data_IF_977528133993
#
_entry.id   IF_977528133993
#
_cell.length_a   1.000
_cell.length_b   1.000
_cell.length_c   1.000
_cell.angle_alpha   90.00
_cell.angle_beta   90.00
_cell.angle_gamma   90.00
#
_symmetry.space_group_name_H-M   'P 1'
#
loop_
_entity.id
_entity.type
_entity.pdbx_description
1 polymer ?
#
# COMPACT_ATOMS: atom_id res chain seq x y z
N UNK A 1 7.23 -5.35 26.51
CA UNK A 1 7.50 -6.62 26.30
C UNK A 1 8.82 -7.43 27.07
N UNK A 2 8.71 -8.44 27.81
CA UNK A 2 10.14 -9.12 28.77
C UNK A 2 10.41 -9.47 27.42
N UNK A 3 11.84 -8.86 27.13
CA UNK A 3 12.84 -9.41 26.35
C UNK A 3 14.12 -10.01 26.71
N UNK A 4 13.57 -10.24 28.41
CA UNK A 4 14.89 -11.46 29.15
C UNK A 4 14.79 -12.89 28.40
N UNK A 5 14.10 -13.61 27.49
CA UNK A 5 14.26 -14.75 26.97
C UNK A 5 15.36 -14.82 25.94
N UNK A 6 16.84 -15.69 26.67
CA UNK A 6 17.75 -15.92 26.08
C UNK A 6 17.06 -16.67 24.77
N UNK A 7 17.99 -16.36 23.56
CA UNK A 7 17.63 -17.20 22.32
C UNK A 7 19.15 -18.07 22.38
N UNK A 8 19.10 -19.20 22.35
CA UNK A 8 20.24 -20.37 22.21
C UNK A 8 20.98 -20.02 21.27
N UNK A 9 22.22 -19.36 21.72
CA UNK A 9 23.41 -19.24 20.49
C UNK A 9 23.51 -17.49 20.62
N UNK A 10 22.86 -17.22 21.41
CA UNK A 10 23.00 -15.73 21.28
C UNK A 10 23.56 -15.02 22.49
N UNK A 11 24.29 -13.83 22.51
CA UNK A 11 24.66 -13.15 23.60
C UNK A 11 23.97 -12.12 23.87
N UNK A 12 23.69 -11.65 25.24
CA UNK A 12 23.06 -10.65 26.38
C UNK A 12 22.60 -9.39 25.33
N UNK A 13 22.80 -9.31 24.32
CA UNK A 13 22.30 -8.00 23.42
C UNK A 13 20.85 -7.75 23.78
N UNK A 14 19.99 -8.58 24.04
CA UNK A 14 18.97 -8.66 23.95
C UNK A 14 17.73 -8.20 25.43
N UNK A 15 19.03 -8.20 26.18
CA UNK A 15 18.82 -7.44 27.52
C UNK A 15 18.19 -6.48 27.70
N UNK A 16 18.17 -5.33 27.40
CA UNK A 16 17.88 -3.96 27.22
C UNK A 16 16.50 -3.88 26.55
N UNK A 17 15.53 -3.34 27.43
CA UNK A 17 14.41 -2.55 26.97
C UNK A 17 14.61 -1.35 26.00
N UNK A 18 13.90 -1.34 24.73
CA UNK A 18 14.23 -0.65 24.11
C UNK A 18 13.34 0.18 23.89
N UNK A 19 12.95 1.90 24.39
CA UNK A 19 11.92 2.39 23.97
C UNK A 19 11.70 3.43 23.08
N UNK A 20 11.34 4.42 22.37
CA UNK A 20 10.66 5.23 21.80
C UNK A 20 9.43 5.99 22.03
N UNK A 21 10.17 7.41 22.26
CA UNK A 21 8.43 8.33 22.08
C UNK A 21 8.61 9.29 21.04
N UNK A 22 7.18 9.12 20.25
CA UNK A 22 6.87 10.46 19.05
C UNK A 22 6.23 11.61 19.88
N UNK A 23 6.77 12.65 19.31
CA UNK A 23 6.13 13.75 19.81
C UNK A 23 5.66 14.00 18.56
N UNK A 24 4.11 14.39 18.51
CA UNK A 24 3.99 15.09 16.93
C UNK A 24 3.06 15.89 17.07
N UNK A 25 3.01 17.26 16.36
CA UNK A 25 2.38 18.31 16.49
C UNK A 25 1.52 18.28 14.82
N UNK A 26 0.11 18.68 14.48
CA UNK A 26 0.05 19.04 13.72
C UNK A 26 -0.89 20.27 13.68
N UNK A 27 -0.68 21.00 12.21
CA UNK A 27 -1.53 22.38 12.42
C UNK A 27 -2.01 22.07 10.60
N UNK A 28 -3.55 22.55 10.66
CA UNK A 28 -3.96 22.60 9.25
C UNK A 28 -5.23 23.77 8.98
N UNK A 29 -5.13 24.17 8.19
CA UNK A 29 -6.06 25.48 7.82
C UNK A 29 -6.62 24.89 6.72
N UNK A 30 -8.05 24.93 6.32
CA UNK A 30 -9.43 24.42 5.67
C UNK A 30 -9.87 25.39 4.78
N UNK A 31 -9.86 25.95 3.54
CA UNK A 31 -10.45 27.04 3.10
C UNK A 31 -12.04 26.13 2.67
N UNK A 32 -12.68 26.45 2.58
CA UNK A 32 -14.38 25.60 1.78
C UNK A 32 -15.16 26.88 1.32
N UNK A 33 -15.25 26.97 -0.09
CA UNK A 33 -16.75 27.21 -0.58
C UNK A 33 -17.52 26.61 -1.45
N UNK A 34 -18.75 26.83 -1.76
CA UNK A 34 -19.65 25.91 -2.52
C UNK A 34 -19.26 25.01 -3.60
N UNK A 35 -18.04 25.30 -3.94
CA UNK A 35 -17.33 24.67 -5.59
C UNK A 35 -15.33 23.91 -5.31
N UNK A 36 -15.32 24.93 -4.41
CA UNK A 36 -13.69 24.83 -3.87
C UNK A 36 -13.92 24.48 -2.63
N UNK A 37 -12.78 23.20 -2.26
CA UNK A 37 -12.01 23.56 -1.27
C UNK A 37 -10.86 23.00 -1.13
N UNK A 38 -9.88 23.27 0.08
CA UNK A 38 -8.47 23.75 -0.04
C UNK A 38 -8.20 23.48 1.21
N UNK A 39 -6.91 22.68 1.58
CA UNK A 39 -6.69 22.28 2.82
C UNK A 39 -4.98 22.26 2.67
N UNK A 40 -4.21 23.00 3.59
CA UNK A 40 -2.76 22.96 3.78
C UNK A 40 -2.63 22.53 5.42
N UNK A 41 -1.69 21.69 5.35
CA UNK A 41 -1.32 21.43 6.89
C UNK A 41 0.01 21.23 7.21
N UNK A 42 0.49 21.43 8.38
CA UNK A 42 1.85 20.73 8.65
C UNK A 42 2.03 19.68 9.64
N UNK A 43 2.46 18.71 9.69
CA UNK A 43 3.34 17.90 11.07
C UNK A 43 4.65 17.82 11.21
N UNK A 44 5.22 18.58 12.50
CA UNK A 44 5.90 18.59 13.15
C UNK A 44 6.34 17.14 14.01
N UNK A 45 7.36 16.50 13.41
CA UNK A 45 7.68 15.31 14.48
C UNK A 45 8.59 15.25 15.02
N UNK A 46 8.99 14.63 16.07
CA UNK A 46 10.17 14.62 16.46
C UNK A 46 9.82 13.12 17.53
N UNK A 47 11.12 12.40 17.26
CA UNK A 47 11.38 10.73 17.74
C UNK A 47 12.63 10.75 18.73
N UNK A 48 12.70 10.36 20.27
CA UNK A 48 13.63 10.66 21.16
C UNK A 48 14.76 9.41 20.68
N UNK A 49 14.57 8.63 19.43
CA UNK A 49 15.47 7.53 19.17
C UNK A 49 16.45 8.33 17.90
N UNK A 50 16.33 9.55 17.75
CA UNK A 50 16.94 10.15 16.19
C UNK A 50 17.28 11.91 17.40
N UNK A 51 18.42 12.11 17.26
CA UNK A 51 19.23 13.17 17.75
C UNK A 51 18.74 14.56 16.96
N UNK A 52 18.25 14.40 15.99
CA UNK A 52 17.56 15.43 14.95
C UNK A 52 16.54 16.16 15.65
N UNK A 53 16.31 17.53 16.03
CA UNK A 53 15.26 18.06 16.20
C UNK A 53 13.74 17.72 15.50
N UNK A 54 12.84 18.79 15.52
CA UNK A 54 11.59 18.76 15.09
C UNK A 54 11.63 18.16 13.51
N UNK A 55 11.02 17.49 12.82
CA UNK A 55 11.14 17.33 10.80
C UNK A 55 9.68 17.88 10.97
N UNK A 56 9.42 18.50 9.57
CA UNK A 56 8.17 18.85 9.02
C UNK A 56 7.47 18.19 8.07
N UNK A 57 6.61 17.84 8.32
CA UNK A 57 6.04 17.07 6.70
C UNK A 57 5.03 17.76 6.13
N UNK A 58 5.13 18.72 5.39
CA UNK A 58 3.79 19.56 4.96
C UNK A 58 2.88 18.41 4.08
N UNK A 59 1.68 19.04 4.12
CA UNK A 59 0.53 18.67 2.99
C UNK A 59 -0.29 19.61 2.60
N UNK A 60 -0.67 19.60 0.93
CA UNK A 60 -1.78 20.39 0.42
C UNK A 60 -2.78 19.38 -0.34
N UNK A 61 -3.66 20.12 0.06
CA UNK A 61 -5.12 19.37 -0.67
C UNK A 61 -5.81 20.05 -1.30
N UNK A 62 -6.68 20.27 -2.39
CA UNK A 62 -7.05 21.13 -3.29
C UNK A 62 -8.18 20.17 -4.17
N UNK A 63 -9.81 21.00 -4.43
CA UNK A 63 -10.35 20.25 -4.98
C UNK A 63 -11.48 21.32 -5.52
N UNK A 64 -11.63 20.65 -6.95
CA UNK A 64 -12.78 21.95 -7.31
C UNK A 64 -13.92 21.00 -8.09
N UNK A 65 -15.29 21.56 -7.95
CA UNK A 65 -16.34 20.99 -8.23
C UNK A 65 -17.02 21.65 -9.35
N UNK A 66 -16.75 21.01 -10.55
CA UNK A 66 -17.45 21.96 -11.72
C UNK A 66 -18.40 20.92 -12.52
N UNK A 67 -19.29 21.82 -13.31
CA UNK A 67 -20.12 20.95 -14.09
C UNK A 67 -21.46 20.26 -13.13
N UNK A 68 -21.44 20.81 -11.71
CA UNK A 68 -22.40 20.19 -11.06
C UNK A 68 -22.23 18.28 -10.27
N UNK A 69 -21.70 17.96 -11.28
CA UNK A 69 -21.12 16.38 -11.33
C UNK A 69 -19.70 15.80 -11.25
N UNK A 70 -18.99 16.88 -11.89
CA UNK A 70 -17.32 16.56 -11.96
C UNK A 70 -16.82 17.10 -10.56
N UNK A 71 -16.13 16.52 -9.91
CA UNK A 71 -14.99 16.51 -9.02
C UNK A 71 -13.32 16.78 -9.77
N UNK A 72 -12.88 17.75 -10.03
CA UNK A 72 -11.29 17.77 -10.11
C UNK A 72 -10.34 17.75 -8.73
N UNK A 73 -9.53 16.83 -8.36
CA UNK A 73 -9.37 17.04 -7.26
C UNK A 73 -7.16 17.10 -7.01
N UNK A 74 -6.64 17.38 -6.65
CA UNK A 74 -4.97 16.90 -6.21
C UNK A 74 -4.68 17.39 -4.83
N UNK A 75 -3.60 16.17 -4.63
CA UNK A 75 -3.01 16.65 -3.38
C UNK A 75 -1.18 16.17 -3.17
N UNK A 76 -0.52 16.46 -2.06
CA UNK A 76 0.59 16.48 -1.89
C UNK A 76 0.78 16.15 -0.89
N UNK A 77 1.12 15.23 -0.35
CA UNK A 77 1.43 15.21 0.92
C UNK A 77 2.98 14.38 1.02
N UNK A 78 3.85 14.92 2.30
CA UNK A 78 4.93 14.84 2.80
C UNK A 78 5.12 13.55 4.09
N UNK A 79 5.43 12.31 4.48
CA UNK A 79 5.23 11.37 5.55
C UNK A 79 6.75 10.58 5.58
N UNK A 80 6.84 10.37 7.00
CA UNK A 80 8.25 9.20 7.08
C UNK A 80 7.59 8.28 7.76
N UNK A 81 8.68 7.16 7.82
CA UNK A 81 8.71 6.00 8.34
C UNK A 81 9.76 5.53 9.10
N UNK A 82 9.67 5.63 10.78
CA UNK A 82 11.05 5.13 11.73
C UNK A 82 11.10 3.91 11.28
N UNK A 83 12.54 3.66 11.32
CA UNK A 83 12.44 2.12 11.36
C UNK A 83 12.62 1.28 12.52
N UNK A 84 11.67 0.03 12.55
CA UNK A 84 11.62 -0.84 13.59
C UNK A 84 12.13 -1.45 14.14
N UNK A 85 12.04 -1.68 15.24
CA UNK A 85 13.33 -2.07 17.02
C UNK A 85 13.58 -3.64 15.91
N UNK A 86 12.83 -4.51 15.11
CA UNK A 86 13.41 -5.47 14.28
C UNK A 86 14.70 -4.66 13.04
N UNK A 87 14.22 -4.30 12.35
CA UNK A 87 15.17 -3.46 11.48
C UNK A 87 16.09 -2.61 11.81
N UNK A 88 16.06 -2.50 13.68
CA UNK A 88 17.51 -1.83 14.01
C UNK A 88 18.03 -2.67 15.02
N UNK A 89 17.57 -3.96 15.05
CA UNK A 89 18.51 -4.59 16.36
C UNK A 89 17.85 -6.17 16.45
N UNK A 90 17.43 -7.03 15.16
CA UNK A 90 16.75 -8.80 14.88
C UNK A 90 18.44 -8.69 14.21
N UNK A 91 19.51 -9.47 14.94
CA UNK A 91 20.48 -10.17 14.11
C UNK A 91 20.45 -11.71 14.48
N UNK A 92 19.54 -12.22 14.45
CA UNK A 92 19.19 -14.20 14.40
C UNK A 92 19.33 -14.73 13.25
N UNK A 93 19.61 -15.72 13.09
CA UNK A 93 19.64 -17.01 12.10
C UNK A 93 19.68 -16.09 10.48
N UNK A 94 20.71 -15.70 10.30
CA UNK A 94 21.24 -15.41 9.22
C UNK A 94 20.90 -14.10 9.05
N UNK A 95 20.16 -12.79 9.74
CA UNK A 95 20.06 -11.47 9.55
C UNK A 95 21.00 -10.72 10.34
N UNK A 96 21.22 -9.28 9.92
CA UNK A 96 22.04 -8.23 10.81
C UNK A 96 21.61 -7.19 10.06
N UNK A 97 21.10 -6.69 11.34
CA UNK A 97 20.44 -5.24 11.79
C UNK A 97 21.13 -4.34 11.88
N UNK A 98 21.04 -2.88 11.25
CA UNK A 98 22.02 -1.73 11.54
C UNK A 98 21.09 -0.74 12.25
N UNK A 99 21.83 -0.54 12.92
CA UNK A 99 21.09 0.82 14.28
C UNK A 99 21.28 2.23 13.81
N UNK A 100 22.23 2.35 12.53
CA UNK A 100 22.24 3.31 12.29
C UNK A 100 21.32 4.02 11.19
N UNK A 101 19.96 3.27 11.10
CA UNK A 101 18.89 3.01 10.15
C UNK A 101 18.56 4.57 10.09
N UNK A 102 18.43 5.26 8.76
CA UNK A 102 17.56 6.56 8.93
C UNK A 102 16.09 6.58 8.61
N UNK A 103 14.90 7.72 9.11
CA UNK A 103 14.40 7.30 8.46
C UNK A 103 13.45 6.98 7.34
N UNK A 104 12.88 6.72 6.80
CA UNK A 104 12.33 6.81 5.02
C UNK A 104 11.19 8.02 5.03
N UNK A 105 11.58 8.45 4.09
CA UNK A 105 11.24 9.38 3.66
C UNK A 105 9.91 9.45 2.32
N UNK A 106 8.84 9.89 1.74
CA UNK A 106 7.84 9.79 1.24
C UNK A 106 7.41 10.78 0.88
N UNK A 107 6.75 11.07 -0.34
CA UNK A 107 7.13 12.40 -1.20
C UNK A 107 5.56 11.78 -2.14
N UNK A 108 4.23 12.14 -1.71
CA UNK A 108 3.29 11.47 -2.73
C UNK A 108 2.85 12.87 -3.31
N UNK A 109 2.82 12.57 -4.93
CA UNK A 109 1.70 13.63 -5.40
C UNK A 109 0.35 12.57 -5.67
N UNK A 110 -0.83 13.08 -6.24
CA UNK A 110 -1.77 12.65 -7.11
C UNK A 110 -2.68 13.73 -7.52
N UNK A 111 -3.87 13.29 -8.02
CA UNK A 111 -4.65 13.74 -8.82
C UNK A 111 -5.50 13.38 -9.56
N UNK A 112 -6.87 13.55 -9.28
CA UNK A 112 -7.94 12.54 -9.78
C UNK A 112 -9.22 13.76 -10.18
N UNK A 113 -10.26 12.65 -11.31
CA UNK A 113 -11.53 13.27 -11.90
C UNK A 113 -12.54 12.66 -11.20
N UNK A 114 -13.20 12.67 -10.78
CA UNK A 114 -14.73 12.32 -9.94
C UNK A 114 -15.90 12.75 -10.88
N UNK A 115 -17.00 11.76 -11.55
CA UNK A 115 -17.94 12.08 -11.47
C UNK A 115 -19.26 11.32 -11.09
N UNK A 116 -20.03 12.18 -10.26
CA UNK A 116 -21.03 11.48 -9.36
C UNK A 116 -22.27 11.55 -9.81
N UNK A 117 -23.11 10.77 -9.94
CA UNK A 117 -24.52 10.51 -10.04
C UNK A 117 -25.40 10.10 -9.37
N UNK A 118 -26.79 10.09 -9.23
CA UNK A 118 -27.54 8.91 -8.08
C UNK A 118 -27.14 7.40 -8.41
N UNK A 119 -27.10 7.47 -9.70
CA UNK A 119 -26.73 5.92 -10.75
C UNK A 119 -25.76 5.44 -10.90
N UNK A 120 -24.56 6.48 -10.58
CA UNK A 120 -23.25 6.56 -11.24
C UNK A 120 -22.04 7.07 -10.34
N UNK A 121 -21.34 6.02 -10.13
CA UNK A 121 -19.81 6.83 -9.24
C UNK A 121 -18.64 6.57 -9.87
N UNK A 122 -17.81 7.08 -10.93
CA UNK A 122 -16.44 7.05 -11.49
C UNK A 122 -15.47 7.84 -11.17
N UNK A 123 -14.25 7.38 -10.72
CA UNK A 123 -13.32 8.03 -10.36
C UNK A 123 -11.56 7.49 -11.12
N UNK A 124 -10.92 8.70 -11.89
CA UNK A 124 -9.67 8.06 -12.02
C UNK A 124 -8.51 8.95 -11.54
N UNK A 125 -7.67 8.31 -10.51
CA UNK A 125 -6.68 9.13 -10.05
C UNK A 125 -5.22 8.48 -10.59
N UNK A 126 -4.21 10.03 -10.63
CA UNK A 126 -3.25 9.43 -11.08
C UNK A 126 -2.15 9.57 -10.16
N UNK A 127 -1.60 8.86 -9.64
CA UNK A 127 -0.43 9.18 -8.85
C UNK A 127 1.24 9.04 -9.03
N UNK A 128 1.85 9.52 -7.59
CA UNK A 128 3.46 9.29 -8.10
C UNK A 128 4.20 9.82 -6.85
N UNK A 129 4.76 8.66 -6.37
CA UNK A 129 5.28 8.14 -5.13
C UNK A 129 7.18 8.60 -5.16
N UNK A 130 7.42 9.29 -4.43
CA UNK A 130 9.10 9.13 -4.59
C UNK A 130 9.36 9.24 -3.01
N UNK A 131 9.97 8.02 -2.91
CA UNK A 131 10.34 7.25 -1.81
C UNK A 131 11.99 7.17 -1.68
N UNK A 132 12.56 8.14 -0.63
CA UNK A 132 13.86 8.14 -0.23
C UNK A 132 14.40 7.69 1.45
N UNK A 133 15.68 7.02 1.12
CA UNK A 133 15.79 6.29 2.07
C UNK A 133 15.75 4.65 3.18
N UNK A 134 14.63 4.25 1.44
CA UNK A 134 13.76 2.93 1.94
C UNK A 134 14.37 1.84 2.68
N UNK A 135 14.02 1.39 3.55
CA UNK A 135 14.57 0.25 4.65
C UNK A 135 14.43 -1.36 3.86
N UNK A 136 15.01 -1.71 3.56
CA UNK A 136 14.85 -3.40 3.12
C UNK A 136 15.97 -4.01 3.94
N UNK A 137 15.29 -5.52 3.79
CA UNK A 137 15.95 -6.43 4.12
C UNK A 137 17.52 -7.02 2.84
N UNK A 138 18.04 -6.68 2.51
CA UNK A 138 18.74 -6.99 1.17
C UNK A 138 20.32 -7.98 1.76
N UNK A 139 20.35 -8.89 0.75
CA UNK A 139 20.93 -9.67 0.73
C UNK A 139 22.14 -9.79 -0.82
N UNK A 140 23.73 -9.50 -0.28
CA UNK A 140 24.53 -9.59 -1.53
C UNK A 140 25.14 -11.10 -1.95
N UNK A 141 24.57 -11.10 -2.95
CA UNK A 141 25.01 -12.72 -3.51
C UNK A 141 26.54 -12.50 -4.02
N UNK A 142 26.99 -11.20 -4.50
CA UNK A 142 28.41 -11.46 -4.38
C UNK A 142 29.47 -12.51 -3.20
N UNK A 143 28.75 -11.39 -1.69
CA UNK A 143 29.03 -12.51 -0.60
C UNK A 143 29.20 -14.04 -0.40
N UNK A 144 28.40 -14.56 -1.41
CA UNK A 144 28.52 -16.18 -1.18
C UNK A 144 26.78 -16.60 -0.56
N UNK A 145 26.48 -18.09 -1.27
CA UNK A 145 25.29 -17.98 -0.75
C UNK A 145 24.82 -17.81 1.19
N UNK A 146 25.35 -17.92 1.77
CA UNK A 146 25.53 -18.00 2.99
C UNK A 146 25.66 -16.62 3.67
N UNK A 147 25.57 -15.43 2.86
CA UNK A 147 25.55 -13.80 2.82
C UNK A 147 24.30 -14.00 3.55
N UNK A 148 24.53 -12.89 5.10
CA UNK A 148 23.75 -12.55 5.91
C UNK A 148 22.71 -11.55 4.81
N UNK A 149 20.99 -11.09 5.59
CA UNK A 149 20.19 -10.60 4.76
C UNK A 149 20.35 -9.37 6.08
N UNK A 150 21.00 -8.19 5.46
CA UNK A 150 21.30 -6.78 5.91
C UNK A 150 19.85 -5.90 6.10
N UNK A 151 19.90 -5.15 7.33
CA UNK A 151 19.40 -3.97 7.09
C UNK A 151 19.29 -2.75 6.67
N UNK A 152 19.22 -2.25 5.60
CA UNK A 152 19.70 -1.10 5.29
C UNK A 152 18.74 -0.01 4.72
N UNK A 153 19.01 1.19 4.56
CA UNK A 153 18.51 2.03 4.00
C UNK A 153 19.17 2.04 2.73
N UNK A 154 18.33 1.54 1.64
CA UNK A 154 18.84 0.81 0.18
C UNK A 154 18.79 2.05 -0.67
N UNK A 155 17.64 2.13 -1.15
CA UNK A 155 16.88 2.59 -2.12
C UNK A 155 15.99 4.05 -2.55
N UNK A 156 16.50 4.22 -3.42
CA UNK A 156 15.32 5.46 -3.85
C UNK A 156 14.06 4.50 -4.79
N UNK A 157 13.10 4.98 -4.27
CA UNK A 157 11.95 4.01 -5.39
C UNK A 157 11.22 5.08 -5.64
N UNK A 158 11.08 5.30 -6.96
CA UNK A 158 10.02 5.82 -7.54
C UNK A 158 8.71 5.15 -8.10
N UNK A 159 7.63 5.37 -7.63
CA UNK A 159 6.35 4.71 -8.18
C UNK A 159 5.39 5.49 -8.60
N UNK A 160 5.12 5.41 -10.41
CA UNK A 160 4.13 5.69 -10.77
C UNK A 160 2.90 4.95 -10.77
N UNK A 161 1.44 5.13 -10.28
CA UNK A 161 0.20 4.68 -10.80
C UNK A 161 -0.82 5.44 -11.20
N UNK A 162 -1.74 4.54 -11.55
CA UNK A 162 -3.21 4.70 -12.18
C UNK A 162 -4.19 4.10 -11.44
N UNK A 163 -5.45 4.64 -11.10
CA UNK A 163 -6.40 3.93 -10.50
C UNK A 163 -7.33 3.98 -11.24
N UNK A 164 -8.53 3.55 -11.59
CA UNK A 164 -9.86 3.76 -12.49
C UNK A 164 -10.96 2.99 -11.37
N UNK A 165 -11.91 3.05 -10.71
CA UNK A 165 -12.86 2.56 -10.24
C UNK A 165 -14.63 3.40 -10.88
N UNK A 166 -15.57 2.26 -10.90
CA UNK A 166 -16.29 2.97 -11.11
C UNK A 166 -17.51 2.06 -9.94
N UNK A 167 -18.18 2.52 -10.07
CA UNK A 167 -20.03 1.70 -9.70
C UNK A 167 -20.94 2.26 -10.10
N UNK A 168 -21.69 1.36 -10.72
CA UNK A 168 -23.16 1.61 -11.56
C UNK A 168 -24.38 0.51 -10.57
N UNK A 169 -25.40 1.74 -10.21
CA UNK A 169 -26.69 1.26 -9.37
C UNK A 169 -27.84 1.18 -10.96
N UNK A 170 -27.98 -0.17 -11.10
CA UNK A 170 -28.98 -0.35 -11.86
C UNK A 170 -30.61 0.28 -11.35
N UNK A 171 -30.79 0.19 -10.09
CA UNK A 171 -31.87 0.02 -9.36
C UNK A 171 -32.07 1.85 -9.45
N UNK A 172 -31.13 2.68 -9.14
CA UNK A 172 -31.42 4.24 -9.47
C UNK A 172 -31.07 4.67 -10.75
N UNK A 173 -30.55 3.84 -12.08
CA UNK A 173 -30.30 3.98 -13.29
C UNK A 173 -31.78 3.96 -13.64
N UNK A 174 -32.41 2.66 -13.60
CA UNK A 174 -33.58 2.53 -14.05
C UNK A 174 -34.99 2.49 -13.36
N UNK A 175 -34.74 3.41 -11.94
CA UNK A 175 -35.98 3.23 -11.34
C UNK A 175 -36.90 1.95 -10.74
N UNK A 176 -36.63 1.30 -10.95
CA UNK A 176 -36.81 0.17 -11.01
C UNK A 176 -36.54 -0.99 -9.64
N UNK A 177 -37.29 -1.34 -8.57
CA UNK A 177 -36.55 -2.45 -7.76
C UNK A 177 -36.37 -3.73 -7.59
N UNK A 178 -37.04 -4.21 -8.82
CA UNK A 178 -37.39 -5.33 -9.32
C UNK A 178 -36.35 -6.29 -10.45
N UNK A 179 -34.93 -5.10 -10.57
CA UNK A 179 -33.93 -5.15 -11.42
C UNK A 179 -33.04 -6.34 -10.84
N UNK A 180 -32.69 -7.75 -11.82
CA UNK A 180 -31.69 -8.70 -11.62
C UNK A 180 -30.33 -8.27 -10.64
N UNK A 181 -29.96 -7.24 -11.26
CA UNK A 181 -28.61 -6.40 -11.42
C UNK A 181 -28.96 -5.13 -10.84
N UNK A 182 -28.37 -5.34 -9.66
CA UNK A 182 -28.22 -4.38 -8.14
C UNK A 182 -27.38 -2.95 -8.42
N UNK A 183 -26.09 -3.36 -8.79
CA UNK A 183 -25.14 -2.76 -9.20
C UNK A 183 -24.16 -3.49 -9.59
N UNK A 184 -23.22 -2.93 -10.19
CA UNK A 184 -22.13 -3.24 -10.64
C UNK A 184 -20.74 -2.75 -10.47
N UNK A 185 -19.74 -3.22 -9.91
CA UNK A 185 -18.28 -2.26 -8.92
C UNK A 185 -17.21 -2.86 -9.82
N UNK A 186 -16.49 -1.99 -11.00
CA UNK A 186 -15.41 -2.06 -11.52
C UNK A 186 -14.31 -0.90 -10.90
N UNK A 187 -12.91 -2.42 -11.05
CA UNK A 187 -11.57 -1.34 -10.25
C UNK A 187 -10.61 -1.70 -10.88
N UNK A 188 -9.77 -0.78 -11.41
CA UNK A 188 -8.43 -1.31 -12.34
C UNK A 188 -7.74 -0.92 -11.72
N UNK A 189 -6.39 -0.87 -11.01
CA UNK A 189 -5.24 -0.71 -10.37
C UNK A 189 -3.98 -1.00 -11.41
N UNK A 190 -2.94 0.28 -11.68
CA UNK A 190 -1.97 -0.22 -12.32
C UNK A 190 -0.53 0.65 -11.58
N UNK A 191 0.50 -0.15 -11.49
CA UNK A 191 1.55 0.70 -10.83
C UNK A 191 3.13 0.09 -11.35
N UNK A 192 3.59 0.65 -11.82
CA UNK A 192 4.80 0.82 -11.94
C UNK A 192 6.17 1.12 -10.83
N UNK A 193 6.55 0.83 -10.82
CA UNK A 193 8.12 0.72 -9.78
C UNK A 193 9.37 1.31 -10.85
N UNK A 194 10.23 2.49 -10.64
CA UNK A 194 11.47 2.44 -11.01
C UNK A 194 12.23 2.17 -9.50
N UNK A 195 12.96 1.43 -10.13
CA UNK A 195 14.05 0.85 -8.66
C UNK A 195 15.53 0.83 -9.17
N UNK A 196 16.29 1.42 -8.99
CA UNK A 196 17.69 1.22 -9.08
C UNK A 196 18.37 -0.10 -7.88
N UNK A 197 18.23 -1.01 -8.40
CA UNK A 197 18.80 -2.52 -7.83
C UNK A 197 20.59 -2.54 -8.41
N UNK A 198 21.30 -2.85 -7.51
CA UNK A 198 22.67 -3.24 -7.95
C UNK A 198 22.18 -5.01 -9.06
N UNK A 199 23.56 -5.52 -9.50
CA UNK A 199 22.90 -6.56 -10.25
C UNK A 199 22.86 -7.88 -9.54
N UNK A 200 23.58 -7.76 -7.87
CA UNK A 200 24.17 -8.94 -7.11
C UNK A 200 22.75 -8.45 -5.93
N UNK A 201 22.58 -7.80 -5.49
CA UNK A 201 21.69 -7.34 -4.45
C UNK A 201 20.14 -7.97 -4.29
N UNK A 202 19.88 -8.96 -3.72
CA UNK A 202 18.52 -9.89 -3.40
C UNK A 202 18.15 -8.71 -2.46
N UNK A 203 16.65 -8.06 -3.03
CA UNK A 203 15.70 -7.34 -1.97
C UNK A 203 14.53 -8.57 -1.58
N UNK A 204 13.99 -8.18 -0.35
CA UNK A 204 12.71 -8.89 0.36
C UNK A 204 11.94 -8.41 0.01
N UNK A 205 11.44 -6.94 0.27
CA UNK A 205 10.51 -6.54 0.39
C UNK A 205 10.42 -5.67 -0.96
N UNK A 206 10.84 -4.92 -1.61
CA UNK A 206 11.10 -3.76 -2.58
C UNK A 206 10.74 -4.50 -3.61
N UNK A 207 10.95 -5.43 -3.98
CA UNK A 207 11.08 -5.82 -5.76
C UNK A 207 9.30 -6.65 -5.63
N UNK A 208 8.83 -6.94 -5.05
CA UNK A 208 7.57 -7.50 -5.39
C UNK A 208 6.03 -6.65 -5.05
N UNK A 209 5.27 -6.30 -6.09
CA UNK A 209 4.25 -5.48 -5.63
C UNK A 209 3.16 -5.67 -7.24
N UNK A 210 2.08 -5.61 -6.79
CA UNK A 210 0.85 -5.95 -7.47
C UNK A 210 0.91 -4.71 -8.84
N UNK A 211 1.35 -5.35 -9.75
CA UNK A 211 1.48 -4.35 -11.36
C UNK A 211 0.55 -3.92 -11.92
N UNK A 212 -0.62 -5.11 -11.67
CA UNK A 212 -1.89 -4.77 -12.76
C UNK A 212 -2.93 -5.48 -11.52
N UNK A 213 -4.01 -5.14 -11.44
CA UNK A 213 -4.88 -5.68 -10.48
C UNK A 213 -6.55 -5.06 -10.87
N UNK A 214 -7.21 -6.27 -11.44
CA UNK A 214 -8.45 -5.72 -12.15
C UNK A 214 -9.74 -6.58 -10.88
N UNK A 215 -10.40 -5.97 -10.54
CA UNK A 215 -11.73 -6.69 -10.28
C UNK A 215 -13.21 -5.96 -10.84
N UNK A 216 -13.87 -7.24 -10.62
CA UNK A 216 -15.63 -6.56 -10.87
C UNK A 216 -15.84 -7.58 -9.82
N UNK A 217 -17.40 -7.15 -9.42
CA UNK A 217 -18.20 -6.88 -8.57
C UNK A 217 -19.95 -6.83 -8.98
N UNK A 218 -20.78 -8.23 -8.37
CA UNK A 218 -22.03 -7.71 -9.15
C UNK A 218 -22.94 -8.12 -7.68
N UNK A 219 -23.54 -7.47 -7.77
CA UNK A 219 -24.64 -7.87 -6.82
C UNK A 219 -26.07 -7.84 -7.71
N UNK A 220 -26.95 -9.25 -7.14
CA UNK A 220 -27.89 -9.46 -7.99
C UNK A 220 -29.15 -9.53 -6.99
N UNK A 221 -30.23 -9.35 -7.60
CA UNK A 221 -31.62 -9.57 -6.80
C UNK A 221 -31.79 -11.08 -7.57
N UNK A 222 -32.10 -11.73 -7.03
CA UNK A 222 -32.40 -13.13 -7.58
C UNK A 222 -33.87 -13.26 -7.73
N UNK A 223 -34.74 -13.75 -6.79
CA UNK A 223 -35.67 -13.79 -6.40
C UNK A 223 -36.38 -12.94 -4.52
N UNK A 224 -37.23 -12.85 -4.20
CA UNK A 224 -37.91 -12.59 -3.01
C UNK A 224 -37.21 -12.93 -1.49
N UNK A 225 -36.70 -11.65 -1.18
CA UNK A 225 -35.17 -11.93 -0.06
C UNK A 225 -34.08 -13.06 -0.60
N UNK A 226 -33.76 -13.40 -1.60
CA UNK A 226 -32.71 -13.94 -2.50
C UNK A 226 -31.75 -13.02 -2.82
N UNK A 227 -30.90 -12.95 -2.71
CA UNK A 227 -29.70 -12.61 -3.01
C UNK A 227 -28.28 -12.82 -3.77
N UNK A 228 -27.53 -12.44 -4.28
CA UNK A 228 -26.28 -12.98 -5.27
C UNK A 228 -25.32 -12.05 -4.95
N UNK A 229 -24.12 -12.35 -4.28
CA UNK A 229 -22.83 -11.26 -4.43
C UNK A 229 -21.46 -12.17 -5.50
N UNK A 230 -21.05 -11.54 -6.73
CA UNK A 230 -19.93 -12.33 -7.30
C UNK A 230 -18.66 -11.22 -6.99
N UNK A 231 -17.91 -11.76 -6.99
CA UNK A 231 -16.70 -10.76 -6.98
C UNK A 231 -15.59 -11.60 -7.88
N UNK A 232 -15.08 -11.22 -8.91
CA UNK A 232 -13.87 -11.84 -9.70
C UNK A 232 -12.85 -10.79 -9.45
N UNK A 233 -11.71 -11.47 -9.54
CA UNK A 233 -10.62 -10.93 -9.34
C UNK A 233 -9.35 -11.26 -10.25
N UNK A 234 -8.55 -10.23 -11.03
CA UNK A 234 -7.48 -10.59 -11.88
C UNK A 234 -6.23 -9.98 -11.26
N UNK A 235 -5.13 -10.72 -10.91
CA UNK A 235 -4.06 -10.12 -10.39
C UNK A 235 -2.57 -10.21 -11.07
N UNK A 236 -1.78 -9.46 -11.90
CA UNK A 236 -0.58 -10.12 -12.37
C UNK A 236 1.35 -9.12 -11.24
N UNK A 237 1.54 -9.89 -10.69
CA UNK A 237 2.43 -9.45 -9.91
C UNK A 237 3.85 -9.76 -10.09
N UNK A 238 4.79 -8.52 -10.15
CA UNK A 238 5.96 -8.91 -10.66
C UNK A 238 6.50 -9.26 -9.56
N UNK A 239 7.71 -10.06 -9.81
CA UNK A 239 8.61 -10.75 -9.24
C UNK A 239 9.22 -12.05 -9.10
N UNK A 240 9.37 -12.66 -8.67
CA UNK A 240 10.05 -14.42 -8.64
C UNK A 240 10.16 -14.79 -7.36
N UNK A 241 10.08 -16.56 -7.42
CA UNK A 241 10.10 -16.88 -6.57
C UNK A 241 10.60 -18.36 -6.50
N UNK A 242 11.91 -18.77 -5.60
CA UNK A 242 12.70 -20.37 -6.02
C UNK A 242 11.85 -21.16 -5.97
N UNK A 243 11.80 -22.07 -7.18
CA UNK A 243 11.33 -23.12 -7.24
C UNK A 243 11.89 -24.26 -6.43
N UNK A 244 11.24 -25.10 -5.75
CA UNK A 244 11.35 -25.92 -5.32
C UNK A 244 10.54 -27.49 -5.75
N UNK A 245 11.51 -28.24 -6.18
CA UNK A 245 11.11 -29.48 -6.65
C UNK A 245 11.25 -30.39 -4.91
N UNK A 246 10.37 -31.62 -4.76
CA UNK A 246 10.67 -32.65 -3.73
C UNK A 246 10.91 -31.62 -2.33
N UNK A 247 10.86 -30.80 -2.04
CA UNK A 247 11.29 -30.20 -0.75
C UNK A 247 12.73 -29.95 -1.15
N UNK A 248 13.00 -29.53 -2.15
CA UNK A 248 14.55 -29.32 -2.10
C UNK A 248 15.23 -28.14 -3.26
N UNK A 249 15.65 -26.64 -3.10
CA UNK A 249 15.82 -26.29 -3.32
C UNK A 249 16.70 -26.11 -4.94
N UNK A 250 15.64 -25.51 -6.26
CA UNK A 250 16.45 -26.27 -7.66
C UNK A 250 17.18 -25.24 -7.74
N UNK A 251 17.71 -23.69 -7.14
CA UNK A 251 18.21 -22.76 -7.57
C UNK A 251 17.91 -21.97 -8.64
N UNK A 252 16.45 -22.53 -9.36
CA UNK A 252 16.17 -21.80 -10.64
C UNK A 252 14.73 -20.75 -9.94
N UNK A 253 15.37 -19.42 -10.25
CA UNK A 253 14.18 -18.03 -10.16
C UNK A 253 12.82 -18.41 -10.83
N UNK A 254 11.88 -18.38 -10.78
CA UNK A 254 10.64 -18.34 -11.93
C UNK A 254 9.67 -17.22 -11.49
N UNK A 255 9.25 -16.71 -12.40
CA UNK A 255 8.37 -15.37 -12.23
C UNK A 255 6.73 -15.60 -11.96
N UNK A 256 6.40 -14.84 -11.15
CA UNK A 256 4.58 -15.00 -10.82
C UNK A 256 4.30 -15.44 -11.97
N UNK A 257 3.36 -15.64 -12.36
CA UNK A 257 2.36 -15.88 -13.49
C UNK A 257 0.78 -15.16 -12.46
N UNK A 258 0.16 -14.65 -13.47
CA UNK A 258 -0.88 -14.11 -13.27
C UNK A 258 -2.10 -14.76 -13.20
N UNK A 259 -3.01 -14.34 -11.90
CA UNK A 259 -4.33 -15.85 -11.52
C UNK A 259 -5.52 -14.64 -11.46
N UNK A 260 -6.79 -15.80 -11.00
CA UNK A 260 -7.62 -15.29 -11.36
C UNK A 260 -8.36 -15.90 -10.03
N UNK A 261 -9.14 -15.09 -9.18
CA UNK A 261 -10.20 -15.75 -8.28
C UNK A 261 -11.59 -15.31 -8.31
N UNK A 262 -12.23 -15.84 -7.99
CA UNK A 262 -14.00 -15.53 -8.04
C UNK A 262 -14.67 -15.94 -6.77
N UNK A 263 -15.50 -15.36 -5.93
CA UNK A 263 -15.90 -15.39 -4.74
C UNK A 263 -17.43 -15.31 -4.81
N UNK A 264 -17.83 -15.84 -4.54
CA UNK A 264 -19.78 -15.60 -4.54
C UNK A 264 -20.35 -16.24 -3.59
N UNK A 265 -21.14 -15.75 -3.29
CA UNK A 265 -22.30 -15.66 -2.24
C UNK A 265 -23.80 -15.28 -2.45
N UNK A 266 -24.60 -16.62 -1.77
CA UNK A 266 -25.88 -16.71 -1.57
C UNK A 266 -26.51 -16.10 -0.14
N UNK A 267 -27.31 -15.41 -0.09
CA UNK A 267 -28.06 -14.69 0.94
C UNK A 267 -29.46 -14.80 0.91
N UNK A 268 -30.51 -15.76 1.75
CA UNK A 268 -31.70 -15.00 1.67
C UNK A 268 -31.86 -14.88 3.08
N UNK A 269 -32.77 -13.87 3.05
CA UNK A 269 -33.88 -12.76 3.79
C UNK A 269 -35.54 -13.61 4.01
N UNK A 270 -35.80 -14.04 5.28
CA UNK A 270 -37.45 -14.23 5.34
C UNK A 270 -37.96 -12.69 5.56
N UNK A 271 -38.69 -12.81 4.94
CA UNK A 271 -39.84 -10.94 5.31
C UNK A 271 -40.51 -12.00 6.70
N UNK A 272 -40.17 -11.09 8.11
CA UNK A 272 -41.14 -11.55 8.79
C UNK A 272 -42.54 -10.53 8.24
#
# INVERSE_FOLDING_TARGET
>A
RDNTKKVPGHDAEYKKGLNRTNYSIFLEHTYEDRNITASAGVAAVKNTGNSDGFKFYPGVNASWRFLGNWKLYAAYNSSLRMPTFTELYYSVGGHAADKNLKAEKMQSVEGGLRFSRPWVNAVVTLFYNHGSDMIDWTKDLSEGADAPWRSRNYTKINTFGQEVSARIDFVSMLVRDDFFIRNIELSYSHINQDKKLEENIQSRYALEYLRHKFVVKADFHIWNGLCANASWRWQDRVGNYELFENKVSTCNMVSYKPYSLLDARLSWTSGY
#
